data_IF_217052081629
#
_entry.id   IF_217052081629
#
_cell.length_a   1.000
_cell.length_b   1.000
_cell.length_c   1.000
_cell.angle_alpha   90.00
_cell.angle_beta   90.00
_cell.angle_gamma   90.00
#
_symmetry.space_group_name_H-M   'P 1'
#
loop_
_entity.id
_entity.type
_entity.pdbx_description
1 polymer ?
2 non-polymer ?
3 water ?
#
# COMPACT_ATOMS: atom_id res chain seq x y z
N UNK A 1 -3.23 5.10 15.37
CA UNK A 1 -4.12 4.47 14.44
C UNK A 1 -4.62 5.56 13.54
N UNK A 2 -4.79 5.28 12.26
CA UNK A 2 -5.37 6.22 11.32
C UNK A 2 -6.77 5.62 11.01
N UNK A 3 -7.74 6.39 10.52
CA UNK A 3 -9.10 5.93 10.27
C UNK A 3 -9.68 6.49 8.98
N UNK A 4 -10.51 5.79 8.20
CA UNK A 4 -11.16 6.41 7.07
C UNK A 4 -12.56 5.84 7.03
N UNK A 5 -13.53 6.70 6.77
CA UNK A 5 -14.91 6.36 6.70
C UNK A 5 -15.37 6.61 5.28
N UNK A 6 -15.89 5.60 4.61
CA UNK A 6 -16.41 5.83 3.27
C UNK A 6 -17.75 6.56 3.24
N UNK A 7 -18.50 6.70 4.32
CA UNK A 7 -19.73 7.43 4.21
C UNK A 7 -19.43 8.92 4.21
N UNK A 8 -19.80 9.56 3.11
CA UNK A 8 -19.54 10.98 3.01
C UNK A 8 -18.10 11.23 2.60
N UNK A 9 -17.40 10.22 2.08
CA UNK A 9 -16.05 10.39 1.61
C UNK A 9 -16.07 11.12 0.28
N UNK A 10 -15.14 12.00 0.04
CA UNK A 10 -15.07 12.66 -1.22
C UNK A 10 -13.57 12.71 -1.47
N UNK A 11 -13.09 13.36 -2.55
CA UNK A 11 -11.67 13.41 -2.85
C UNK A 11 -10.79 14.04 -1.78
N UNK A 12 -11.30 14.99 -1.02
CA UNK A 12 -10.43 15.63 -0.08
C UNK A 12 -10.34 14.88 1.24
N UNK A 13 -11.37 14.20 1.83
CA UNK A 13 -11.21 13.46 3.08
C UNK A 13 -10.30 12.26 2.88
N UNK A 14 -10.37 11.68 1.67
CA UNK A 14 -9.47 10.65 1.23
C UNK A 14 -8.03 11.20 1.19
N UNK A 15 -7.71 12.34 0.52
CA UNK A 15 -6.38 12.92 0.58
C UNK A 15 -5.92 13.14 2.03
N UNK A 16 -6.88 13.53 2.87
CA UNK A 16 -6.63 13.72 4.29
C UNK A 16 -6.31 12.41 4.98
N UNK A 17 -6.93 11.27 4.65
CA UNK A 17 -6.57 9.99 5.21
C UNK A 17 -5.19 9.57 4.71
N UNK A 18 -4.86 9.70 3.43
CA UNK A 18 -3.57 9.24 2.92
C UNK A 18 -2.44 10.07 3.51
N UNK A 19 -2.67 11.38 3.71
CA UNK A 19 -1.77 12.29 4.39
C UNK A 19 -1.48 11.81 5.81
N UNK A 20 -2.50 11.50 6.59
CA UNK A 20 -2.32 10.96 7.91
C UNK A 20 -1.64 9.61 7.94
N UNK A 21 -1.91 8.72 6.96
CA UNK A 21 -1.23 7.43 6.88
C UNK A 21 0.27 7.67 6.68
N UNK A 22 0.68 8.50 5.73
CA UNK A 22 2.06 8.84 5.50
C UNK A 22 2.69 9.42 6.74
N UNK A 23 1.97 10.31 7.39
CA UNK A 23 2.49 10.97 8.59
C UNK A 23 2.57 10.10 9.82
N UNK A 24 1.93 8.93 9.81
CA UNK A 24 1.99 7.98 10.90
C UNK A 24 3.19 7.07 10.74
N UNK A 25 3.97 7.10 9.65
CA UNK A 25 5.07 6.17 9.50
C UNK A 25 6.34 6.90 9.93
N UNK A 26 7.11 6.37 10.90
CA UNK A 26 8.30 7.02 11.46
C UNK A 26 9.47 7.02 10.51
N UNK A 27 10.26 8.08 10.55
CA UNK A 27 11.47 8.15 9.75
C UNK A 27 12.51 8.93 10.53
N UNK A 28 13.78 8.75 10.20
CA UNK A 28 14.81 9.50 10.87
C UNK A 28 15.29 10.57 9.92
N UNK A 29 15.65 10.20 8.70
CA UNK A 29 16.15 11.16 7.75
C UNK A 29 15.16 11.36 6.60
N UNK A 30 15.46 12.35 5.78
CA UNK A 30 14.74 12.57 4.54
C UNK A 30 15.87 12.46 3.55
N UNK A 31 15.74 11.68 2.50
CA UNK A 31 16.76 11.62 1.46
C UNK A 31 16.12 12.44 0.34
N UNK A 32 16.80 13.49 -0.15
CA UNK A 32 16.31 14.41 -1.17
C UNK A 32 14.91 14.92 -0.88
N UNK A 33 14.66 15.14 0.40
CA UNK A 33 13.41 15.60 1.02
C UNK A 33 12.21 14.61 1.09
N UNK A 34 12.47 13.35 0.84
CA UNK A 34 11.48 12.29 0.92
C UNK A 34 11.79 11.54 2.20
N UNK A 35 10.83 11.26 3.09
CA UNK A 35 10.99 10.41 4.25
C UNK A 35 11.60 9.05 3.93
N UNK A 36 12.68 8.73 4.60
CA UNK A 36 13.32 7.45 4.47
C UNK A 36 12.80 6.61 5.64
N UNK A 37 12.14 5.50 5.33
CA UNK A 37 11.57 4.64 6.35
C UNK A 37 12.70 3.94 7.12
N UNK A 38 12.42 3.61 8.38
CA UNK A 38 13.41 3.06 9.28
C UNK A 38 13.81 1.66 8.87
N UNK A 39 15.05 1.17 9.09
CA UNK A 39 15.47 -0.21 8.81
C UNK A 39 14.63 -1.28 9.54
N UNK A 40 14.40 -1.11 10.83
CA UNK A 40 13.55 -2.00 11.56
C UNK A 40 13.10 -1.22 12.78
N UNK A 41 11.94 -1.64 13.23
CA UNK A 41 11.35 -1.21 14.47
C UNK A 41 11.08 -2.60 15.05
N UNK A 42 11.03 -2.62 16.36
CA UNK A 42 10.81 -3.87 17.04
C UNK A 42 9.74 -3.61 18.07
N UNK A 43 9.03 -4.71 18.28
CA UNK A 43 7.97 -4.76 19.25
C UNK A 43 6.66 -4.58 18.53
N UNK A 44 5.58 -4.24 19.22
CA UNK A 44 4.32 -4.00 18.54
C UNK A 44 4.36 -2.67 17.83
N UNK A 45 5.38 -1.84 18.15
CA UNK A 45 5.61 -0.52 17.56
C UNK A 45 5.86 -0.58 16.05
N UNK A 46 6.22 -1.76 15.59
CA UNK A 46 6.43 -2.00 14.20
C UNK A 46 5.08 -1.98 13.44
N UNK A 47 3.91 -1.99 14.07
CA UNK A 47 2.67 -2.10 13.34
C UNK A 47 1.70 -0.93 13.55
N UNK A 48 1.23 -0.43 12.40
CA UNK A 48 0.24 0.64 12.34
C UNK A 48 -1.15 0.01 12.13
N UNK A 49 -2.16 0.46 12.85
CA UNK A 49 -3.50 -0.02 12.67
C UNK A 49 -4.32 1.00 11.91
N UNK A 50 -4.96 0.58 10.81
CA UNK A 50 -5.85 1.47 10.08
C UNK A 50 -7.25 0.98 10.34
N UNK A 51 -8.20 1.86 10.66
CA UNK A 51 -9.56 1.44 10.88
C UNK A 51 -10.32 1.94 9.69
N UNK A 52 -10.90 1.03 8.94
CA UNK A 52 -11.59 1.38 7.73
C UNK A 52 -13.07 1.13 7.91
N UNK A 53 -13.94 2.05 7.58
CA UNK A 53 -15.39 1.88 7.78
C UNK A 53 -16.11 1.85 6.43
N UNK A 54 -17.05 0.88 6.05
CA UNK A 54 -17.65 1.04 4.73
C UNK A 54 -18.83 2.03 4.82
N UNK A 55 -19.53 2.18 3.68
CA UNK A 55 -20.70 3.11 3.58
C UNK A 55 -21.65 2.93 4.76
N UNK A 56 -21.98 1.67 5.00
CA UNK A 56 -22.91 1.29 6.08
C UNK A 56 -22.24 1.40 7.44
N UNK A 57 -20.95 1.56 7.59
CA UNK A 57 -20.38 1.75 8.92
C UNK A 57 -19.78 0.49 9.50
N UNK A 58 -19.73 -0.64 8.80
CA UNK A 58 -19.04 -1.79 9.34
C UNK A 58 -17.56 -1.55 9.21
N UNK A 59 -16.72 -2.19 10.00
CA UNK A 59 -15.31 -1.88 9.99
C UNK A 59 -14.44 -3.13 9.96
N UNK A 60 -13.21 -2.93 9.52
CA UNK A 60 -12.15 -3.92 9.61
C UNK A 60 -10.95 -3.11 10.11
N UNK A 61 -10.06 -3.71 10.90
CA UNK A 61 -8.82 -3.08 11.29
C UNK A 61 -7.71 -3.77 10.52
N UNK A 62 -6.85 -3.03 9.79
CA UNK A 62 -5.77 -3.60 9.00
C UNK A 62 -4.45 -3.30 9.68
N UNK A 63 -3.52 -4.23 9.67
CA UNK A 63 -2.24 -4.05 10.34
C UNK A 63 -1.20 -3.82 9.27
N UNK A 64 -0.38 -2.78 9.41
CA UNK A 64 0.58 -2.41 8.39
C UNK A 64 1.97 -2.39 9.03
N UNK A 65 2.98 -2.94 8.40
CA UNK A 65 4.32 -2.85 8.93
C UNK A 65 4.81 -1.45 8.52
N UNK A 66 5.21 -0.67 9.53
CA UNK A 66 5.64 0.70 9.29
C UNK A 66 7.02 0.81 8.63
N UNK A 67 7.81 -0.27 8.48
CA UNK A 67 9.11 -0.16 7.85
C UNK A 67 8.96 -0.26 6.34
N UNK A 68 7.87 -0.81 5.83
CA UNK A 68 7.71 -0.98 4.39
C UNK A 68 6.28 -0.80 3.83
N UNK A 69 5.35 -0.37 4.68
CA UNK A 69 3.93 -0.15 4.37
C UNK A 69 3.25 -1.47 3.89
N UNK A 70 3.70 -2.63 4.39
CA UNK A 70 3.19 -3.92 3.93
C UNK A 70 2.04 -4.31 4.80
N UNK A 71 0.92 -4.61 4.14
CA UNK A 71 -0.30 -5.06 4.82
C UNK A 71 -0.08 -6.52 5.19
N UNK A 72 -0.18 -6.84 6.48
CA UNK A 72 0.14 -8.17 7.01
C UNK A 72 -1.10 -8.99 7.34
N UNK A 73 -2.20 -8.36 7.73
CA UNK A 73 -3.39 -9.03 8.16
C UNK A 73 -4.43 -8.01 8.58
N UNK A 74 -5.59 -8.47 9.02
CA UNK A 74 -6.71 -7.62 9.39
C UNK A 74 -7.60 -8.39 10.34
N UNK A 75 -8.46 -7.67 11.04
CA UNK A 75 -9.36 -8.18 12.04
C UNK A 75 -10.74 -7.85 11.51
N UNK A 76 -11.62 -8.81 11.43
CA UNK A 76 -12.96 -8.56 10.97
C UNK A 76 -13.73 -9.25 12.05
N UNK A 77 -14.44 -8.45 12.81
CA UNK A 77 -15.29 -8.93 13.88
C UNK A 77 -14.46 -9.57 15.00
N UNK A 78 -14.42 -10.89 15.16
CA UNK A 78 -13.62 -11.55 16.20
C UNK A 78 -12.59 -12.46 15.59
N UNK A 79 -12.37 -12.39 14.29
CA UNK A 79 -11.47 -13.30 13.63
C UNK A 79 -10.37 -12.43 13.03
N UNK A 80 -9.13 -12.84 13.28
CA UNK A 80 -8.04 -12.18 12.64
C UNK A 80 -7.71 -13.04 11.42
N UNK A 81 -7.20 -12.42 10.34
CA UNK A 81 -6.79 -13.11 9.12
C UNK A 81 -5.40 -12.62 8.78
N UNK A 82 -4.45 -13.53 8.55
CA UNK A 82 -3.07 -13.13 8.31
C UNK A 82 -2.64 -13.81 7.05
N UNK A 83 -1.71 -13.19 6.29
CA UNK A 83 -1.15 -13.81 5.09
C UNK A 83 -0.27 -14.98 5.48
N UNK A 84 -0.12 -15.94 4.59
CA UNK A 84 0.69 -17.09 4.91
C UNK A 84 2.16 -16.80 4.55
N UNK A 85 2.84 -16.08 5.44
CA UNK A 85 4.25 -15.79 5.29
C UNK A 85 4.84 -15.43 6.64
N UNK A 86 6.16 -15.66 6.82
CA UNK A 86 6.87 -15.43 8.07
C UNK A 86 6.64 -14.11 8.80
N UNK A 87 6.65 -12.97 8.11
CA UNK A 87 6.53 -11.67 8.76
C UNK A 87 5.12 -11.52 9.30
N UNK A 88 4.13 -12.07 8.60
CA UNK A 88 2.75 -12.00 9.06
C UNK A 88 2.55 -12.85 10.33
N UNK A 89 3.28 -13.98 10.46
CA UNK A 89 3.23 -14.80 11.68
C UNK A 89 3.87 -14.04 12.86
N UNK A 90 5.04 -13.42 12.65
CA UNK A 90 5.67 -12.58 13.65
C UNK A 90 4.69 -11.50 14.08
N UNK A 91 4.06 -10.84 13.10
CA UNK A 91 3.04 -9.85 13.37
C UNK A 91 1.89 -10.41 14.18
N UNK A 92 1.47 -11.66 13.97
CA UNK A 92 0.35 -12.17 14.76
C UNK A 92 0.67 -12.25 16.24
N UNK A 93 1.93 -12.09 16.65
CA UNK A 93 2.29 -12.06 18.06
C UNK A 93 2.06 -10.72 18.70
N UNK A 94 1.95 -9.66 17.90
CA UNK A 94 1.82 -8.34 18.47
C UNK A 94 0.47 -7.72 18.24
N UNK A 95 -0.21 -8.06 17.15
CA UNK A 95 -1.52 -7.47 16.92
C UNK A 95 -2.64 -8.51 17.02
N UNK A 96 -3.80 -7.96 17.31
CA UNK A 96 -5.07 -8.65 17.42
C UNK A 96 -5.00 -9.84 18.35
N UNK A 97 -4.41 -9.62 19.53
CA UNK A 97 -4.33 -10.66 20.54
C UNK A 97 -5.69 -11.19 21.03
N UNK A 98 -6.61 -10.28 20.93
CA UNK A 98 -8.00 -10.32 21.33
C UNK A 98 -9.00 -11.13 20.50
N UNK A 99 -8.55 -11.59 19.34
CA UNK A 99 -9.37 -12.33 18.44
C UNK A 99 -9.64 -13.71 19.00
N UNK A 100 -10.88 -14.13 18.75
CA UNK A 100 -11.38 -15.45 19.12
C UNK A 100 -10.73 -16.50 18.25
N UNK A 101 -10.35 -16.21 17.00
CA UNK A 101 -9.66 -17.18 16.21
C UNK A 101 -8.86 -16.45 15.18
N UNK A 102 -7.83 -17.16 14.74
CA UNK A 102 -6.90 -16.67 13.79
C UNK A 102 -6.86 -17.62 12.63
N UNK A 103 -7.17 -17.11 11.45
CA UNK A 103 -7.12 -17.90 10.24
C UNK A 103 -5.93 -17.44 9.43
N UNK A 104 -5.22 -18.35 8.81
CA UNK A 104 -4.12 -17.97 7.96
C UNK A 104 -4.74 -18.14 6.59
N UNK A 105 -4.59 -17.12 5.78
CA UNK A 105 -5.09 -17.09 4.44
C UNK A 105 -4.23 -18.02 3.64
N UNK A 106 -4.69 -18.75 2.63
CA UNK A 106 -3.89 -19.76 1.99
C UNK A 106 -2.78 -19.24 1.03
N UNK A 107 -2.48 -17.94 1.03
CA UNK A 107 -1.47 -17.36 0.12
C UNK A 107 -0.70 -16.35 0.92
N UNK A 108 0.48 -16.04 0.45
CA UNK A 108 1.25 -14.92 0.95
C UNK A 108 0.59 -13.63 0.40
N UNK A 109 1.09 -12.46 0.74
CA UNK A 109 0.51 -11.19 0.38
C UNK A 109 1.18 -10.48 -0.74
N UNK A 110 2.02 -11.14 -1.52
CA UNK A 110 2.57 -10.44 -2.66
C UNK A 110 1.62 -10.51 -3.84
N UNK A 111 1.81 -9.61 -4.76
CA UNK A 111 0.98 -9.46 -5.91
C UNK A 111 0.88 -10.69 -6.78
N UNK A 112 1.92 -11.44 -7.10
CA UNK A 112 1.78 -12.62 -7.94
C UNK A 112 0.82 -13.65 -7.36
N UNK A 113 0.99 -13.96 -6.09
CA UNK A 113 0.16 -14.91 -5.40
C UNK A 113 -1.28 -14.49 -5.24
N UNK A 114 -1.50 -13.21 -4.96
CA UNK A 114 -2.86 -12.71 -4.83
C UNK A 114 -3.56 -12.68 -6.18
N UNK A 115 -2.89 -12.42 -7.31
CA UNK A 115 -3.55 -12.37 -8.60
C UNK A 115 -3.94 -13.76 -9.00
N UNK A 116 -3.03 -14.71 -8.84
CA UNK A 116 -3.29 -16.12 -9.10
C UNK A 116 -4.53 -16.54 -8.31
N UNK A 117 -4.59 -16.28 -7.00
CA UNK A 117 -5.73 -16.68 -6.17
C UNK A 117 -7.04 -15.99 -6.51
N UNK A 118 -6.97 -14.75 -6.99
CA UNK A 118 -8.11 -13.99 -7.39
C UNK A 118 -8.61 -14.38 -8.78
N UNK A 119 -7.81 -14.94 -9.67
CA UNK A 119 -8.25 -15.24 -11.02
C UNK A 119 -8.14 -14.03 -11.99
N UNK A 120 -7.66 -12.87 -11.55
CA UNK A 120 -7.55 -11.69 -12.39
C UNK A 120 -6.20 -11.04 -12.04
N UNK A 121 -5.41 -10.59 -13.02
CA UNK A 121 -4.30 -9.68 -12.79
C UNK A 121 -4.87 -8.34 -12.38
N UNK A 122 -4.06 -7.55 -11.69
CA UNK A 122 -4.40 -6.21 -11.23
C UNK A 122 -5.01 -5.28 -12.26
N UNK A 123 -4.55 -5.45 -13.50
CA UNK A 123 -4.96 -4.64 -14.63
C UNK A 123 -6.42 -4.81 -14.96
N UNK A 124 -7.03 -5.90 -14.50
CA UNK A 124 -8.43 -6.17 -14.73
C UNK A 124 -9.29 -5.92 -13.49
N UNK A 125 -8.83 -5.33 -12.40
CA UNK A 125 -9.69 -5.10 -11.26
C UNK A 125 -9.83 -3.59 -11.17
N UNK A 126 -11.06 -3.07 -11.29
CA UNK A 126 -11.45 -1.71 -10.99
C UNK A 126 -11.11 -1.34 -9.58
N UNK A 127 -10.43 -0.23 -9.39
CA UNK A 127 -10.16 0.25 -8.07
C UNK A 127 -10.83 1.62 -8.03
N UNK A 128 -11.02 2.13 -6.83
CA UNK A 128 -11.58 3.42 -6.63
C UNK A 128 -12.10 3.37 -5.21
N UNK A 129 -12.84 4.37 -4.82
CA UNK A 129 -13.39 4.39 -3.48
C UNK A 129 -14.67 3.56 -3.39
N UNK A 130 -15.52 3.32 -4.41
CA UNK A 130 -16.60 2.34 -4.32
C UNK A 130 -16.03 0.95 -4.20
N UNK A 131 -15.00 0.59 -4.96
CA UNK A 131 -14.35 -0.70 -4.87
C UNK A 131 -13.77 -0.87 -3.48
N UNK A 132 -13.20 0.13 -2.80
CA UNK A 132 -12.75 -0.05 -1.43
C UNK A 132 -13.86 -0.41 -0.43
N UNK A 133 -15.04 0.18 -0.60
CA UNK A 133 -16.21 -0.11 0.22
C UNK A 133 -16.66 -1.57 0.11
N UNK A 134 -16.66 -2.01 -1.12
CA UNK A 134 -16.93 -3.37 -1.50
C UNK A 134 -15.92 -4.32 -0.89
N UNK A 135 -14.65 -3.97 -1.01
CA UNK A 135 -13.54 -4.75 -0.48
C UNK A 135 -13.70 -4.86 1.01
N UNK A 136 -14.02 -3.80 1.74
CA UNK A 136 -14.20 -3.90 3.18
C UNK A 136 -15.35 -4.89 3.41
N UNK A 137 -16.50 -4.80 2.69
CA UNK A 137 -17.61 -5.73 2.89
C UNK A 137 -17.34 -7.19 2.62
N UNK A 138 -16.48 -7.45 1.65
CA UNK A 138 -16.01 -8.78 1.34
C UNK A 138 -15.11 -9.31 2.45
N UNK A 139 -14.22 -8.51 3.03
CA UNK A 139 -13.31 -8.99 4.04
C UNK A 139 -14.04 -9.33 5.31
N UNK A 140 -15.23 -8.79 5.52
CA UNK A 140 -15.98 -9.07 6.71
C UNK A 140 -16.53 -10.49 6.70
N UNK A 141 -16.55 -11.17 5.57
CA UNK A 141 -17.11 -12.51 5.57
C UNK A 141 -16.13 -13.36 4.84
N UNK A 142 -15.48 -14.27 5.57
CA UNK A 142 -14.48 -15.12 4.97
C UNK A 142 -14.85 -15.89 3.69
N UNK A 143 -14.08 -15.61 2.65
CA UNK A 143 -14.06 -16.37 1.41
C UNK A 143 -12.68 -16.12 0.85
N UNK A 144 -11.80 -17.09 0.64
CA UNK A 144 -10.43 -16.76 0.26
C UNK A 144 -10.26 -16.35 -1.20
N UNK A 145 -11.15 -16.77 -2.12
CA UNK A 145 -11.04 -16.37 -3.52
C UNK A 145 -11.46 -14.91 -3.55
N UNK A 146 -12.62 -14.59 -2.96
CA UNK A 146 -13.07 -13.21 -2.98
C UNK A 146 -12.17 -12.33 -2.12
N UNK A 147 -11.61 -12.76 -0.99
CA UNK A 147 -10.67 -11.98 -0.22
C UNK A 147 -9.42 -11.68 -1.04
N UNK A 148 -8.90 -12.47 -1.99
CA UNK A 148 -7.71 -12.13 -2.72
C UNK A 148 -7.96 -10.88 -3.57
N UNK A 149 -9.10 -10.85 -4.27
CA UNK A 149 -9.52 -9.71 -5.08
C UNK A 149 -9.74 -8.43 -4.27
N UNK A 150 -10.41 -8.55 -3.12
CA UNK A 150 -10.56 -7.45 -2.21
C UNK A 150 -9.21 -6.96 -1.63
N UNK A 151 -8.25 -7.84 -1.35
CA UNK A 151 -6.97 -7.41 -0.79
C UNK A 151 -6.20 -6.70 -1.88
N UNK A 152 -6.32 -7.05 -3.16
CA UNK A 152 -5.67 -6.28 -4.22
C UNK A 152 -6.20 -4.87 -4.30
N UNK A 153 -7.50 -4.66 -4.09
CA UNK A 153 -8.04 -3.31 -4.05
C UNK A 153 -7.55 -2.60 -2.82
N UNK A 154 -7.59 -3.29 -1.69
CA UNK A 154 -7.21 -2.68 -0.42
C UNK A 154 -5.75 -2.20 -0.42
N UNK A 155 -4.76 -2.97 -0.92
CA UNK A 155 -3.34 -2.59 -0.93
C UNK A 155 -3.10 -1.33 -1.77
N UNK A 156 -3.68 -1.27 -2.95
CA UNK A 156 -3.49 -0.19 -3.88
C UNK A 156 -4.20 1.10 -3.51
N UNK A 157 -5.36 1.05 -2.88
CA UNK A 157 -6.03 2.29 -2.48
C UNK A 157 -5.48 2.80 -1.14
N UNK A 158 -4.67 2.03 -0.39
CA UNK A 158 -4.09 2.55 0.84
C UNK A 158 -2.57 2.61 0.75
N UNK A 159 -1.89 1.47 0.78
CA UNK A 159 -0.45 1.39 0.78
C UNK A 159 0.17 2.01 -0.46
N UNK A 160 -0.32 1.72 -1.66
CA UNK A 160 0.29 2.27 -2.84
C UNK A 160 0.05 3.75 -3.03
N UNK A 161 -1.08 4.24 -2.53
CA UNK A 161 -1.41 5.64 -2.62
C UNK A 161 -0.56 6.49 -1.67
N UNK A 162 -0.23 5.92 -0.51
CA UNK A 162 0.68 6.52 0.45
C UNK A 162 2.08 6.66 -0.17
N UNK A 163 2.57 5.63 -0.87
CA UNK A 163 3.88 5.64 -1.47
C UNK A 163 4.02 6.59 -2.63
N UNK A 164 2.98 6.79 -3.46
CA UNK A 164 3.05 7.61 -4.64
C UNK A 164 1.89 8.57 -4.72
N UNK A 165 2.16 9.87 -4.79
CA UNK A 165 1.16 10.91 -4.98
C UNK A 165 0.39 10.69 -6.28
N UNK A 166 1.01 10.15 -7.35
CA UNK A 166 0.27 9.86 -8.57
C UNK A 166 -0.84 8.84 -8.30
N UNK A 167 -0.60 7.73 -7.59
CA UNK A 167 -1.69 6.78 -7.35
C UNK A 167 -2.79 7.40 -6.45
N UNK A 168 -2.44 8.18 -5.44
CA UNK A 168 -3.44 8.84 -4.62
C UNK A 168 -4.39 9.68 -5.48
N UNK A 169 -3.82 10.39 -6.45
CA UNK A 169 -4.59 11.18 -7.39
C UNK A 169 -5.46 10.31 -8.26
N UNK A 170 -4.94 9.17 -8.68
CA UNK A 170 -5.75 8.25 -9.45
C UNK A 170 -6.99 7.81 -8.66
N UNK A 171 -6.86 7.57 -7.35
CA UNK A 171 -7.97 7.11 -6.57
C UNK A 171 -8.92 8.28 -6.34
N UNK A 172 -8.46 9.53 -6.22
CA UNK A 172 -9.37 10.66 -6.02
C UNK A 172 -10.19 10.88 -7.28
N UNK A 173 -9.67 10.68 -8.51
CA UNK A 173 -10.47 10.71 -9.75
C UNK A 173 -11.54 9.58 -9.77
N UNK A 174 -11.32 8.46 -9.05
CA UNK A 174 -12.17 7.28 -8.98
C UNK A 174 -13.00 7.20 -7.72
N UNK A 175 -13.30 8.35 -7.12
CA UNK A 175 -14.09 8.46 -5.90
C UNK A 175 -15.56 8.11 -6.05
N UNK A 176 -16.18 8.20 -7.23
CA UNK A 176 -17.57 7.84 -7.35
C UNK A 176 -17.71 6.86 -8.47
N UNK A 177 -16.62 6.38 -9.05
CA UNK A 177 -16.70 5.45 -10.15
C UNK A 177 -15.35 4.79 -10.21
N UNK A 178 -15.33 3.47 -10.29
CA UNK A 178 -14.12 2.71 -10.31
C UNK A 178 -13.67 2.56 -11.72
N UNK A 179 -12.39 2.24 -11.84
CA UNK A 179 -11.81 2.05 -13.15
C UNK A 179 -10.52 1.32 -12.90
N UNK A 180 -10.12 0.43 -13.81
CA UNK A 180 -8.88 -0.34 -13.67
C UNK A 180 -7.71 0.66 -13.65
N UNK A 181 -6.60 0.28 -13.02
CA UNK A 181 -5.40 1.09 -12.94
C UNK A 181 -4.75 1.26 -14.30
N UNK A 182 -4.20 2.45 -14.51
CA UNK A 182 -3.40 2.74 -15.69
C UNK A 182 -2.13 1.87 -15.66
N UNK A 183 -1.46 1.58 -16.79
CA UNK A 183 -0.21 0.83 -16.77
C UNK A 183 0.79 1.61 -15.93
N UNK A 184 0.74 2.93 -15.95
CA UNK A 184 1.62 3.75 -15.16
C UNK A 184 1.45 3.41 -13.69
N UNK A 185 0.24 3.27 -13.18
CA UNK A 185 0.01 2.87 -11.80
C UNK A 185 0.65 1.50 -11.57
N UNK A 186 0.53 0.49 -12.44
CA UNK A 186 1.11 -0.84 -12.21
C UNK A 186 2.63 -0.69 -12.24
N UNK A 187 3.22 0.08 -13.15
CA UNK A 187 4.64 0.31 -13.29
C UNK A 187 5.27 0.88 -12.02
N UNK A 188 4.66 1.94 -11.51
CA UNK A 188 5.03 2.57 -10.29
C UNK A 188 4.99 1.60 -9.13
N UNK A 189 3.90 0.84 -8.93
CA UNK A 189 3.80 -0.15 -7.85
C UNK A 189 4.94 -1.13 -7.80
N UNK A 190 5.29 -1.56 -8.99
CA UNK A 190 6.33 -2.53 -9.10
C UNK A 190 7.70 -1.95 -8.91
N UNK A 191 7.89 -0.64 -9.12
CA UNK A 191 9.18 0.03 -9.01
C UNK A 191 9.56 0.66 -7.70
N UNK A 192 8.75 0.60 -6.65
CA UNK A 192 9.05 1.26 -5.39
C UNK A 192 10.41 0.85 -4.81
N UNK A 193 10.72 -0.42 -4.73
CA UNK A 193 11.99 -0.90 -4.24
C UNK A 193 13.13 -0.32 -5.09
N UNK A 194 13.13 -0.54 -6.40
CA UNK A 194 14.15 -0.05 -7.30
C UNK A 194 14.42 1.44 -7.19
N UNK A 195 13.33 2.22 -7.28
CA UNK A 195 13.34 3.68 -7.21
C UNK A 195 13.84 4.12 -5.84
N UNK A 196 13.44 3.50 -4.72
CA UNK A 196 13.93 3.80 -3.39
C UNK A 196 15.43 3.56 -3.23
N UNK A 197 15.90 2.48 -3.83
CA UNK A 197 17.30 2.10 -3.79
C UNK A 197 18.15 3.13 -4.55
N UNK A 198 17.84 3.43 -5.83
CA UNK A 198 18.57 4.41 -6.60
C UNK A 198 18.53 5.83 -6.06
N UNK A 199 17.47 6.32 -5.43
CA UNK A 199 17.44 7.67 -4.85
C UNK A 199 18.42 7.68 -3.70
N UNK A 200 18.46 6.61 -2.89
CA UNK A 200 19.42 6.48 -1.82
C UNK A 200 20.87 6.43 -2.33
N UNK A 201 21.20 5.63 -3.32
CA UNK A 201 22.54 5.52 -3.89
C UNK A 201 23.00 6.73 -4.70
N UNK A 202 22.03 7.56 -5.10
CA UNK A 202 22.27 8.81 -5.80
C UNK A 202 22.91 9.84 -4.88
N UNK A 203 22.76 9.78 -3.54
CA UNK A 203 23.51 10.64 -2.63
C UNK A 203 24.96 10.16 -2.65
N UNK A 204 25.85 11.13 -2.83
CA UNK A 204 27.26 10.83 -3.06
C UNK A 204 27.48 10.44 -4.53
N UNK A 205 26.50 10.62 -5.40
CA UNK A 205 26.73 10.42 -6.83
C UNK A 205 26.13 11.56 -7.60
N UNK A 206 26.05 12.70 -6.90
CA UNK A 206 25.54 13.96 -7.45
C UNK A 206 24.08 13.90 -7.88
N UNK A 207 23.24 13.08 -7.24
CA UNK A 207 21.83 12.95 -7.62
C UNK A 207 21.63 12.08 -8.84
N UNK A 208 22.65 11.38 -9.31
CA UNK A 208 22.56 10.53 -10.48
C UNK A 208 22.44 9.07 -10.05
N UNK A 209 21.59 8.34 -10.76
CA UNK A 209 21.29 6.97 -10.42
C UNK A 209 22.37 6.12 -11.02
N UNK A 210 22.80 5.11 -10.25
CA UNK A 210 23.80 4.13 -10.65
C UNK A 210 23.29 3.36 -11.83
N UNK A 211 22.03 2.92 -11.75
CA UNK A 211 21.40 2.30 -12.88
C UNK A 211 19.98 2.90 -12.96
N UNK A 212 19.58 3.32 -14.16
CA UNK A 212 18.30 3.90 -14.49
C UNK A 212 17.12 2.97 -14.27
N UNK A 213 16.02 3.56 -13.84
CA UNK A 213 14.79 2.87 -13.53
C UNK A 213 13.94 3.09 -14.74
N UNK A 214 13.37 2.06 -15.33
CA UNK A 214 12.49 2.28 -16.47
C UNK A 214 11.02 2.02 -16.08
N UNK A 215 10.19 3.03 -16.36
CA UNK A 215 8.76 3.09 -16.09
C UNK A 215 7.99 3.22 -17.41
N UNK A 216 6.69 2.96 -17.49
CA UNK A 216 5.92 3.24 -18.71
C UNK A 216 5.10 4.44 -18.25
N UNK A 217 4.74 5.38 -19.10
CA UNK A 217 4.14 6.60 -18.58
C UNK A 217 2.62 6.75 -18.71
N UNK A 218 2.15 7.99 -18.58
CA UNK A 218 0.74 8.34 -18.62
C UNK A 218 0.32 8.64 -20.04
N UNK A 219 1.07 8.20 -21.06
CA UNK A 219 0.70 8.34 -22.46
C UNK A 219 0.84 6.97 -23.12
N UNK A 220 1.70 6.09 -22.59
CA UNK A 220 1.87 4.82 -23.24
C UNK A 220 2.96 3.98 -22.66
N UNK A 221 4.23 4.18 -23.04
CA UNK A 221 5.24 3.16 -22.76
C UNK A 221 6.69 3.66 -22.61
N UNK A 222 7.57 2.87 -21.99
CA UNK A 222 9.01 3.06 -21.88
C UNK A 222 9.65 4.40 -21.58
N UNK A 223 10.07 4.62 -20.33
CA UNK A 223 10.60 5.89 -19.85
C UNK A 223 11.74 5.56 -18.93
N UNK A 224 12.88 6.23 -19.00
CA UNK A 224 14.01 5.96 -18.12
C UNK A 224 14.26 7.16 -17.23
N UNK A 225 14.34 6.83 -15.95
CA UNK A 225 14.60 7.76 -14.86
C UNK A 225 16.07 7.50 -14.53
N UNK A 226 16.86 8.55 -14.72
CA UNK A 226 18.30 8.52 -14.55
C UNK A 226 18.77 9.38 -13.37
N UNK A 227 18.02 10.31 -12.79
CA UNK A 227 18.56 11.18 -11.77
C UNK A 227 17.45 11.80 -10.93
N UNK A 228 17.76 12.40 -9.79
CA UNK A 228 16.75 12.90 -8.87
C UNK A 228 15.99 14.11 -9.31
N UNK A 229 16.31 14.78 -10.42
CA UNK A 229 15.49 15.91 -10.80
C UNK A 229 14.29 15.42 -11.58
N UNK A 230 14.16 14.12 -11.90
CA UNK A 230 12.94 13.65 -12.54
C UNK A 230 11.73 14.02 -11.69
N UNK A 231 10.59 14.35 -12.30
CA UNK A 231 9.34 14.61 -11.57
C UNK A 231 8.84 13.41 -10.74
N UNK A 232 9.24 12.19 -11.10
CA UNK A 232 8.92 10.99 -10.33
C UNK A 232 9.53 11.19 -8.95
N UNK A 233 10.75 11.75 -8.92
CA UNK A 233 11.42 11.95 -7.64
C UNK A 233 10.95 13.23 -6.95
N UNK A 234 10.89 14.33 -7.69
CA UNK A 234 10.57 15.61 -7.06
C UNK A 234 9.13 15.74 -6.68
N UNK A 235 8.21 15.05 -7.35
CA UNK A 235 6.80 15.27 -7.11
C UNK A 235 6.02 14.03 -6.76
N UNK A 236 6.44 12.85 -7.15
CA UNK A 236 5.61 11.68 -7.02
C UNK A 236 5.87 10.75 -5.84
N UNK A 237 7.03 10.08 -5.77
CA UNK A 237 7.35 9.20 -4.65
C UNK A 237 7.32 9.97 -3.34
N UNK A 238 6.64 9.41 -2.35
CA UNK A 238 6.40 10.04 -1.07
C UNK A 238 7.07 9.32 0.08
N UNK A 239 7.56 8.08 -0.03
CA UNK A 239 8.15 7.35 1.09
C UNK A 239 9.26 6.55 0.49
N UNK A 240 10.39 6.34 1.15
CA UNK A 240 11.43 5.51 0.56
C UNK A 240 11.68 4.30 1.45
N UNK A 241 11.78 3.13 0.82
CA UNK A 241 12.12 1.93 1.53
C UNK A 241 13.61 1.97 1.79
N UNK A 242 13.96 1.77 3.05
CA UNK A 242 15.33 1.80 3.50
C UNK A 242 16.16 0.74 2.81
N UNK A 243 17.39 1.00 2.34
CA UNK A 243 18.16 -0.01 1.62
C UNK A 243 18.51 -1.26 2.39
N UNK A 244 18.40 -1.18 3.71
CA UNK A 244 18.68 -2.34 4.52
C UNK A 244 17.57 -3.35 4.34
N UNK A 245 16.41 -2.94 3.87
CA UNK A 245 15.31 -3.85 3.65
C UNK A 245 15.15 -4.19 2.16
N UNK A 246 16.16 -4.04 1.29
CA UNK A 246 15.97 -4.29 -0.12
C UNK A 246 16.89 -5.49 -0.46
#
# INVERSE_FOLDING_TARGET
DVSFRLSGADPRSYGMFIKDLRNALPFREKVYNIPLLLPSVSGAGRYLLMHLFNYDGKTITVAVDVTNVYIMGYLADTTSYFFNEPAAELASQYVFRDARRKITLPYSGNYERLQIAAGKPREKIPIGLPALDSAISTLLHYDSTAAAGALLVLIQTTAEAARFKYIEQQIQERAYRDEVPSLATISLENSWSGLSKQIQLAQGNNGIFRTPIVLVDNKGNRVQITNVTSKVVTSNIQLLLNTRNI
#
